data_IF_090274607682
#
_entry.id   IF_090274607682
#
_cell.length_a   1.000
_cell.length_b   1.000
_cell.length_c   1.000
_cell.angle_alpha   90.00
_cell.angle_beta   90.00
_cell.angle_gamma   90.00
#
_symmetry.space_group_name_H-M   'P 1'
#
loop_
_entity.id
_entity.type
_entity.pdbx_description
1 polymer ?
#
# COMPACT_ATOMS: atom_id res chain seq x y z
N UNK A 1 37.65 1.34 -12.91
CA UNK A 1 36.28 1.54 -12.93
C UNK A 1 35.51 2.76 -13.96
N UNK A 2 34.32 2.12 -13.92
CA UNK A 2 33.81 2.52 -15.52
C UNK A 2 32.53 3.00 -15.20
N UNK A 3 32.15 3.76 -15.67
CA UNK A 3 31.15 5.19 -16.11
C UNK A 3 30.68 4.29 -17.10
N UNK A 4 30.55 3.23 -17.66
CA UNK A 4 30.00 2.41 -18.82
C UNK A 4 28.52 2.69 -18.92
N UNK A 5 27.69 2.92 -18.58
CA UNK A 5 26.31 3.01 -19.38
C UNK A 5 26.14 4.84 -19.32
N UNK A 6 27.02 5.52 -19.77
CA UNK A 6 26.91 7.23 -20.27
C UNK A 6 28.06 7.25 -20.98
N UNK A 7 28.48 6.23 -21.29
CA UNK A 7 29.99 6.43 -22.82
C UNK A 7 29.53 5.55 -24.11
N UNK A 8 28.34 4.83 -23.46
CA UNK A 8 27.78 3.73 -24.58
C UNK A 8 26.68 5.13 -24.99
N UNK A 9 26.64 5.84 -26.28
CA UNK A 9 26.23 6.69 -26.44
C UNK A 9 24.13 6.19 -27.03
N UNK A 10 24.47 4.94 -27.00
CA UNK A 10 23.07 4.61 -28.27
C UNK A 10 22.30 3.77 -27.00
N UNK A 11 22.96 3.83 -25.75
CA UNK A 11 22.09 3.06 -24.69
C UNK A 11 20.74 3.96 -23.84
N UNK A 12 21.31 5.02 -23.93
CA UNK A 12 20.32 6.47 -22.64
C UNK A 12 19.42 7.00 -23.49
N UNK A 13 18.03 6.97 -23.08
CA UNK A 13 17.04 7.56 -24.05
C UNK A 13 17.70 8.94 -23.36
N UNK A 14 18.08 9.81 -22.95
CA UNK A 14 18.69 11.27 -23.07
C UNK A 14 19.21 11.91 -24.18
N UNK A 15 19.92 10.62 -25.13
CA UNK A 15 21.05 10.81 -25.85
C UNK A 15 19.76 11.05 -26.71
N UNK A 16 18.60 11.03 -27.46
CA UNK A 16 17.67 11.14 -28.73
C UNK A 16 17.35 12.42 -28.23
N UNK A 17 16.93 13.27 -27.15
CA UNK A 17 16.74 14.59 -26.76
C UNK A 17 18.07 15.24 -26.84
N UNK A 18 19.04 15.04 -26.75
CA UNK A 18 20.19 15.98 -27.63
C UNK A 18 21.38 15.86 -28.40
N UNK A 19 20.54 15.04 -29.34
CA UNK A 19 21.71 14.50 -30.46
C UNK A 19 21.42 15.74 -31.77
N UNK A 20 20.21 16.80 -31.54
CA UNK A 20 20.32 17.35 -32.35
C UNK A 20 20.38 18.67 -32.17
N UNK A 21 21.32 19.15 -31.28
CA UNK A 21 21.70 20.01 -30.28
C UNK A 21 22.91 20.18 -30.70
N UNK A 22 23.48 21.79 -30.74
CA UNK A 22 24.82 21.99 -31.39
C UNK A 22 25.21 22.69 -30.12
N UNK A 23 25.75 21.66 -28.99
CA UNK A 23 26.28 21.79 -27.09
C UNK A 23 27.64 21.36 -27.40
N UNK A 24 28.82 22.22 -27.01
CA UNK A 24 29.70 20.91 -26.40
C UNK A 24 29.56 19.76 -25.77
N UNK A 25 30.37 18.58 -25.66
CA UNK A 25 30.14 17.35 -25.35
C UNK A 25 30.28 17.33 -24.12
N UNK A 26 30.80 18.39 -23.00
CA UNK A 26 30.81 18.39 -21.45
C UNK A 26 29.51 18.55 -21.09
N UNK A 27 28.94 20.26 -21.80
CA UNK A 27 27.49 20.54 -21.27
C UNK A 27 26.40 19.48 -21.93
N UNK A 28 26.42 18.50 -22.74
CA UNK A 28 25.31 17.64 -22.99
C UNK A 28 25.46 16.24 -21.93
N UNK A 29 26.91 15.98 -21.45
CA UNK A 29 26.47 15.15 -20.41
C UNK A 29 26.22 15.81 -19.09
N UNK A 30 26.51 17.44 -18.84
CA UNK A 30 26.13 17.44 -17.56
C UNK A 30 24.16 17.63 -17.19
N UNK A 31 23.88 18.25 -18.79
CA UNK A 31 22.63 18.31 -18.71
C UNK A 31 22.15 17.03 -18.83
N UNK A 32 22.68 15.70 -19.39
CA UNK A 32 22.23 14.45 -19.28
C UNK A 32 21.78 14.09 -17.48
N UNK A 33 22.67 14.20 -16.83
CA UNK A 33 23.22 13.66 -15.51
C UNK A 33 22.29 14.66 -14.95
N UNK A 34 21.91 15.99 -14.90
CA UNK A 34 20.84 16.42 -14.39
C UNK A 34 19.51 16.23 -14.31
N UNK A 35 19.22 16.12 -15.74
CA UNK A 35 17.98 15.25 -16.37
C UNK A 35 17.54 13.99 -15.27
N UNK A 36 18.56 13.57 -15.93
CA UNK A 36 18.32 12.05 -15.14
C UNK A 36 18.51 12.08 -13.52
N UNK A 37 19.17 12.94 -12.75
CA UNK A 37 19.06 12.83 -11.47
C UNK A 37 17.57 13.84 -11.01
N UNK A 38 17.47 14.97 -11.57
CA UNK A 38 15.96 15.01 -11.32
C UNK A 38 14.73 14.57 -11.48
N UNK A 39 14.34 13.54 -12.65
CA UNK A 39 13.85 12.61 -12.69
C UNK A 39 13.47 11.50 -11.96
N UNK A 40 14.81 10.85 -11.68
CA UNK A 40 14.90 9.93 -10.54
C UNK A 40 14.77 10.34 -9.03
N UNK A 41 15.22 11.85 -8.73
CA UNK A 41 14.46 12.76 -7.44
C UNK A 41 13.34 12.87 -7.14
N UNK A 42 12.58 13.13 -8.57
CA UNK A 42 11.41 13.43 -8.69
C UNK A 42 10.32 12.21 -8.18
N UNK A 43 10.30 11.33 -8.92
CA UNK A 43 10.00 10.30 -8.81
C UNK A 43 10.09 9.25 -7.57
N UNK A 44 11.08 9.62 -7.19
CA UNK A 44 11.46 9.21 -5.41
C UNK A 44 10.24 9.52 -4.01
N UNK A 45 10.56 10.41 -4.59
CA UNK A 45 9.46 12.03 -3.92
C UNK A 45 8.34 11.53 -4.22
N UNK A 46 7.54 11.19 -5.51
CA UNK A 46 6.12 10.45 -5.65
C UNK A 46 6.07 9.52 -5.01
N UNK A 47 6.65 8.34 -5.26
CA UNK A 47 6.71 7.28 -4.35
C UNK A 47 6.58 7.50 -2.76
N UNK A 48 7.61 8.21 -2.08
CA UNK A 48 7.36 8.41 -0.71
C UNK A 48 6.25 9.10 -0.32
N UNK A 49 5.99 10.29 -1.04
CA UNK A 49 4.31 10.77 -1.00
C UNK A 49 3.12 9.93 -1.18
N UNK A 50 3.28 9.08 -1.99
CA UNK A 50 2.32 7.75 -1.73
C UNK A 50 2.38 6.64 -0.69
N UNK A 51 3.47 6.58 -0.45
CA UNK A 51 3.64 5.55 0.61
C UNK A 51 3.08 6.21 2.04
N UNK A 52 3.67 7.18 1.91
CA UNK A 52 3.07 8.21 3.55
C UNK A 52 1.75 8.03 3.48
N UNK A 53 1.16 8.73 1.85
CA UNK A 53 -0.47 8.62 2.43
C UNK A 53 -1.47 7.53 2.33
N UNK A 54 -0.50 6.66 1.87
CA UNK A 54 -1.37 5.07 2.14
C UNK A 54 -1.31 4.60 3.77
N UNK A 55 -0.14 4.66 3.69
CA UNK A 55 0.25 4.75 5.52
C UNK A 55 -0.44 5.58 6.59
N UNK A 56 -0.66 6.59 6.31
CA UNK A 56 -1.77 7.75 6.95
C UNK A 56 -2.99 7.60 7.02
N UNK A 57 -3.52 7.32 5.65
CA UNK A 57 -4.64 6.69 6.03
C UNK A 57 -5.23 5.66 6.23
N UNK A 58 -4.60 4.53 6.06
CA UNK A 58 -4.78 3.20 6.51
C UNK A 58 -4.90 2.96 7.96
N UNK A 59 -4.38 3.78 8.44
CA UNK A 59 -3.57 4.19 9.75
C UNK A 59 -4.67 4.44 10.64
N UNK A 60 -5.48 5.84 9.73
CA UNK A 60 -6.43 6.65 10.36
C UNK A 60 -7.59 5.42 10.84
N UNK A 61 -8.18 4.72 9.37
CA UNK A 61 -9.16 4.31 9.54
C UNK A 61 -8.81 2.79 10.56
N UNK A 62 -7.67 2.49 10.77
CA UNK A 62 -7.05 1.12 11.82
C UNK A 62 -7.49 1.70 13.04
N UNK A 63 -7.00 3.14 13.77
CA UNK A 63 -7.57 3.94 14.65
C UNK A 63 -8.73 3.89 15.24
N UNK A 64 -9.39 4.04 14.12
CA UNK A 64 -11.11 4.18 14.16
C UNK A 64 -11.63 3.44 14.55
N UNK A 65 -11.12 2.45 13.72
CA UNK A 65 -11.79 0.76 14.24
C UNK A 65 -11.60 0.26 15.44
N UNK A 66 -10.18 0.82 16.20
CA UNK A 66 -9.71 0.20 17.00
C UNK A 66 -10.58 1.02 18.22
N UNK A 67 -10.31 2.33 18.18
CA UNK A 67 -11.06 3.00 19.12
C UNK A 67 -12.38 2.63 19.56
N UNK A 68 -12.89 2.24 18.44
CA UNK A 68 -14.68 1.70 18.52
C UNK A 68 -15.18 0.26 18.79
N UNK A 69 -13.51 -0.57 18.35
CA UNK A 69 -13.43 -1.70 19.48
C UNK A 69 -13.51 -1.65 20.99
N UNK A 70 -12.52 -1.11 21.07
CA UNK A 70 -11.90 -0.91 22.55
C UNK A 70 -12.96 -0.45 23.73
N UNK A 71 -13.74 0.27 23.12
CA UNK A 71 -14.96 1.06 24.38
C UNK A 71 -15.70 -0.07 24.60
N UNK A 72 -16.11 -0.96 23.48
CA UNK A 72 -16.91 -1.89 24.03
C UNK A 72 -16.58 -2.95 24.72
N UNK A 73 -15.02 -3.11 25.40
CA UNK A 73 -14.72 -3.98 25.77
C UNK A 73 -14.17 -3.64 27.15
N UNK A 74 -13.93 -2.63 27.35
CA UNK A 74 -13.74 -2.11 28.83
C UNK A 74 -15.34 -1.75 29.70
N UNK A 75 -16.58 -1.86 28.80
CA UNK A 75 -17.74 -1.71 29.88
C UNK A 75 -17.79 -2.65 29.83
N UNK A 76 -17.59 -4.07 29.51
CA UNK A 76 -18.21 -5.42 29.68
C UNK A 76 -17.65 -5.73 31.31
N UNK A 77 -16.57 -5.02 31.79
CA UNK A 77 -16.27 -5.57 33.53
C UNK A 77 -17.05 -4.35 34.52
N UNK A 78 -17.59 -3.36 33.44
CA UNK A 78 -18.21 -2.80 35.34
C UNK A 78 -20.20 -2.77 35.41
N UNK A 79 -20.21 -4.03 35.24
CA UNK A 79 -21.36 -4.59 35.30
C UNK A 79 -21.40 -5.14 36.88
N UNK A 80 -21.95 -4.18 37.54
CA UNK A 80 -21.99 -4.26 39.06
C UNK A 80 -23.48 -3.52 39.87
N UNK A 81 -23.90 -2.11 39.20
CA UNK A 81 -24.70 -1.92 40.26
C UNK A 81 -26.28 -1.05 39.32
N UNK A 82 -26.20 -1.18 38.19
CA UNK A 82 -27.03 -0.52 37.48
C UNK A 82 -28.00 -1.24 36.32
N UNK A 83 -28.91 -1.65 36.36
CA UNK A 83 -29.27 -2.57 34.94
C UNK A 83 -30.09 -1.50 33.97
N UNK A 84 -30.83 -0.46 34.10
CA UNK A 84 -32.16 0.45 33.34
C UNK A 84 -31.40 0.85 32.94
N UNK A 85 -30.61 2.19 33.39
CA UNK A 85 -29.52 2.92 32.47
C UNK A 85 -28.70 2.61 31.88
N UNK A 86 -28.50 1.47 31.63
CA UNK A 86 -27.80 0.75 30.41
C UNK A 86 -28.06 0.26 29.32
N UNK A 87 -29.41 0.06 28.99
CA UNK A 87 -30.48 -0.11 28.31
C UNK A 87 -30.38 1.27 26.89
N UNK A 88 -30.76 2.14 27.48
CA UNK A 88 -30.41 4.00 26.65
C UNK A 88 -29.11 3.83 26.45
N UNK A 89 -28.47 3.70 27.20
CA UNK A 89 -26.82 4.44 26.41
C UNK A 89 -26.35 3.83 25.56
N UNK A 90 -26.81 2.26 25.64
CA UNK A 90 -26.38 1.35 24.72
C UNK A 90 -27.19 1.84 22.68
N UNK A 91 -28.35 2.19 23.04
CA UNK A 91 -28.97 3.04 22.13
C UNK A 91 -28.06 4.08 21.31
N UNK A 92 -28.00 4.74 21.95
CA UNK A 92 -27.35 6.23 21.83
C UNK A 92 -25.85 6.19 21.51
N UNK A 93 -25.37 5.36 21.99
CA UNK A 93 -23.96 4.80 21.50
C UNK A 93 -23.70 3.97 20.18
N UNK A 94 -24.88 3.29 19.67
CA UNK A 94 -24.96 2.32 19.04
C UNK A 94 -24.78 3.72 17.50
N UNK A 95 -25.75 4.27 17.69
CA UNK A 95 -26.33 5.57 16.83
C UNK A 95 -24.34 6.26 16.38
N UNK A 96 -24.33 6.47 17.39
CA UNK A 96 -22.82 7.29 17.75
C UNK A 96 -21.53 6.61 16.69
N UNK A 97 -21.41 5.46 16.80
CA UNK A 97 -20.52 4.53 16.23
C UNK A 97 -21.22 4.16 14.90
N UNK A 98 -22.23 3.98 14.50
CA UNK A 98 -22.98 3.64 13.10
C UNK A 98 -22.63 4.88 12.09
N UNK A 99 -22.98 6.00 13.01
CA UNK A 99 -22.43 7.49 11.88
C UNK A 99 -21.16 7.60 11.55
N UNK A 100 -20.12 7.01 12.79
CA UNK A 100 -18.76 7.18 12.35
C UNK A 100 -18.15 6.30 11.71
N UNK A 101 -18.86 5.07 11.86
CA UNK A 101 -18.48 3.71 10.71
C UNK A 101 -19.04 3.93 9.15
N UNK A 102 -19.93 4.72 8.98
CA UNK A 102 -20.29 5.24 7.56
C UNK A 102 -19.48 5.80 7.46
N UNK A 103 -19.13 7.09 7.77
CA UNK A 103 -17.97 8.05 7.48
C UNK A 103 -16.71 7.09 6.98
N UNK A 104 -16.26 6.38 7.91
CA UNK A 104 -15.17 5.44 7.59
C UNK A 104 -15.93 4.56 6.20
N UNK A 105 -16.65 3.96 5.76
CA UNK A 105 -16.87 3.32 4.54
C UNK A 105 -17.19 4.39 3.09
N UNK A 106 -17.44 5.91 3.36
CA UNK A 106 -17.39 6.79 2.69
C UNK A 106 -16.17 6.94 2.27
N UNK A 107 -15.02 7.21 3.00
CA UNK A 107 -13.60 7.51 2.87
C UNK A 107 -13.53 6.14 2.35
N UNK A 108 -13.32 5.16 2.82
CA UNK A 108 -13.10 3.62 1.71
C UNK A 108 -13.08 3.55 0.48
N UNK A 109 -14.38 4.49 0.06
CA UNK A 109 -14.85 4.09 -1.36
C UNK A 109 -14.44 4.93 -2.15
N UNK A 110 -14.16 6.50 -1.49
CA UNK A 110 -13.35 7.30 -2.15
C UNK A 110 -11.97 6.90 -2.38
N UNK A 111 -11.60 6.52 -1.61
CA UNK A 111 -9.97 5.55 -1.50
C UNK A 111 -10.27 4.80 -2.66
N UNK A 112 -10.89 3.68 -2.52
CA UNK A 112 -10.91 2.95 -3.49
C UNK A 112 -11.04 3.45 -5.18
N UNK A 113 -12.19 4.20 -5.06
CA UNK A 113 -12.09 5.19 -6.31
C UNK A 113 -10.47 5.73 -6.82
N UNK A 114 -9.99 6.36 -5.92
CA UNK A 114 -8.36 7.25 -6.26
C UNK A 114 -7.54 6.18 -6.92
N UNK A 115 -7.71 5.05 -6.08
CA UNK A 115 -6.14 3.97 -5.85
C UNK A 115 -7.12 2.75 -6.85
N UNK A 116 -8.08 2.89 -7.75
CA UNK A 116 -8.56 1.69 -8.87
C UNK A 116 -7.39 1.55 -9.71
N UNK A 117 -6.82 2.40 -9.95
CA UNK A 117 -5.62 2.16 -11.24
C UNK A 117 -4.47 2.12 -10.61
N UNK A 118 -4.25 3.09 -9.46
CA UNK A 118 -2.54 3.19 -8.90
C UNK A 118 -2.49 1.89 -8.58
N UNK A 119 -3.25 1.21 -7.67
CA UNK A 119 -2.49 -0.53 -7.09
C UNK A 119 -2.57 -0.92 -7.86
N UNK A 120 -3.06 -1.63 -9.02
CA UNK A 120 -2.69 -2.77 -10.34
C UNK A 120 -1.56 -2.29 -10.67
N UNK A 121 -1.66 -0.95 -11.09
CA UNK A 121 -0.20 0.05 -11.88
C UNK A 121 1.00 -0.36 -10.56
N UNK A 122 1.19 -0.27 -9.42
CA UNK A 122 2.31 -0.03 -8.67
C UNK A 122 2.50 -1.71 -8.50
N UNK A 123 1.77 -2.52 -8.05
CA UNK A 123 2.19 -3.95 -7.74
C UNK A 123 2.43 -4.17 -9.17
N UNK A 124 2.42 -4.06 -10.22
CA UNK A 124 3.06 -4.47 -11.57
C UNK A 124 4.50 -3.56 -11.34
N UNK A 125 4.81 -2.23 -11.62
CA UNK A 125 5.72 -1.86 -11.32
C UNK A 125 6.35 -2.71 -10.33
N UNK A 126 5.99 -2.98 -8.93
CA UNK A 126 7.22 -2.98 -7.74
C UNK A 126 7.57 -4.49 -8.49
N UNK A 127 6.55 -5.26 -8.87
CA UNK A 127 6.80 -6.96 -9.56
C UNK A 127 8.36 -6.80 -10.47
N UNK A 128 7.93 -6.00 -11.48
CA UNK A 128 8.48 -6.26 -12.80
C UNK A 128 10.22 -5.31 -12.06
N UNK A 129 10.00 -4.48 -11.56
CA UNK A 129 11.14 -3.67 -11.21
C UNK A 129 12.06 -4.82 -10.40
N UNK A 130 11.52 -5.20 -8.63
CA UNK A 130 11.79 -6.18 -7.85
C UNK A 130 12.63 -7.23 -8.57
N UNK A 131 12.11 -7.49 -9.72
CA UNK A 131 12.80 -9.10 -10.70
C UNK A 131 13.72 -8.49 -11.32
N UNK A 132 13.77 -7.51 -12.01
CA UNK A 132 15.19 -6.95 -12.69
C UNK A 132 16.09 -6.21 -11.63
N UNK A 133 15.61 -5.67 -10.38
CA UNK A 133 16.99 -5.33 -9.27
C UNK A 133 17.39 -6.99 -8.32
N UNK A 134 16.39 -8.19 -8.22
CA UNK A 134 16.81 -8.84 -8.13
C UNK A 134 17.95 -10.24 -8.98
N UNK A 135 17.55 -9.58 -10.45
CA UNK A 135 18.83 -10.30 -11.33
C UNK A 135 20.07 -9.73 -11.44
N UNK A 136 19.76 -8.41 -11.21
CA UNK A 136 20.90 -7.77 -11.27
C UNK A 136 21.97 -7.79 -9.82
N UNK A 137 21.31 -8.24 -8.49
CA UNK A 137 21.80 -9.02 -7.53
C UNK A 137 22.42 -9.85 -7.77
N UNK A 138 21.57 -10.69 -8.28
CA UNK A 138 22.29 -12.34 -8.11
C UNK A 138 23.21 -12.50 -9.22
N UNK A 139 22.80 -12.26 -10.63
CA UNK A 139 23.90 -12.69 -11.83
C UNK A 139 24.75 -11.72 -12.50
N UNK A 140 24.66 -10.09 -12.09
CA UNK A 140 25.16 -8.92 -12.54
C UNK A 140 26.19 -8.34 -11.73
N UNK A 141 26.19 -9.01 -10.25
CA UNK A 141 26.99 -8.35 -9.25
C UNK A 141 28.66 -8.05 -9.29
N UNK A 142 29.70 -9.27 -10.52
CA UNK A 142 30.93 -8.78 -10.94
C UNK A 142 30.73 -8.02 -12.29
N UNK A 143 29.80 -7.83 -12.94
CA UNK A 143 29.61 -7.36 -13.80
C UNK A 143 29.38 -5.80 -13.97
N UNK A 144 28.29 -4.94 -12.84
CA UNK A 144 28.02 -4.13 -12.43
C UNK A 144 28.90 -3.28 -11.51
N UNK A 145 28.84 -2.01 -11.78
CA UNK A 145 29.63 -1.02 -10.56
C UNK A 145 28.86 -1.64 -8.67
N UNK A 146 29.59 -1.58 -8.13
CA UNK A 146 29.12 -1.84 -6.51
C UNK A 146 27.90 -0.96 -5.93
N UNK A 147 28.33 0.73 -6.84
CA UNK A 147 27.29 1.49 -6.13
C UNK A 147 25.69 1.24 -7.04
N UNK A 148 25.80 0.68 -8.40
CA UNK A 148 24.27 0.12 -8.32
C UNK A 148 23.93 -1.49 -8.06
N UNK A 149 24.66 -2.39 -7.57
CA UNK A 149 24.64 -3.14 -6.55
C UNK A 149 23.78 -2.98 -5.29
N UNK A 150 24.44 -2.04 -4.47
CA UNK A 150 24.25 -1.64 -3.25
C UNK A 150 22.98 -1.03 -3.58
N UNK A 151 22.40 -0.35 -4.19
CA UNK A 151 21.40 0.50 -4.36
C UNK A 151 20.35 -0.23 -4.86
N UNK A 152 20.48 -1.36 -5.52
CA UNK A 152 19.15 -2.66 -6.09
C UNK A 152 18.93 -3.14 -5.01
N UNK A 153 20.34 -3.57 -3.79
CA UNK A 153 20.03 -4.15 -2.69
C UNK A 153 18.77 -3.37 -1.75
N UNK A 154 19.47 -1.99 -1.54
CA UNK A 154 18.57 -1.14 -1.08
C UNK A 154 17.03 -0.95 -1.44
N UNK A 155 16.59 -0.91 -2.49
CA UNK A 155 15.71 -0.89 -3.12
C UNK A 155 14.29 -1.94 -3.03
N UNK A 156 15.09 -2.97 -3.24
CA UNK A 156 14.47 -4.37 -3.25
C UNK A 156 14.25 -4.44 -1.56
N UNK A 157 15.11 -4.50 -0.44
CA UNK A 157 14.42 -4.27 1.13
C UNK A 157 13.49 -3.53 1.11
N UNK A 158 13.50 -2.40 0.95
CA UNK A 158 12.21 -1.63 1.50
C UNK A 158 10.97 -1.99 0.34
N UNK A 159 11.21 -2.52 -0.99
CA UNK A 159 10.11 -3.04 -1.60
C UNK A 159 9.47 -3.99 -1.01
N UNK A 160 10.49 -5.29 -0.62
CA UNK A 160 9.86 -6.19 0.56
C UNK A 160 9.14 -6.00 1.89
N UNK A 161 10.15 -5.00 2.49
CA UNK A 161 9.14 -4.72 3.90
C UNK A 161 8.64 -3.69 3.76
N UNK A 162 8.09 -2.76 2.62
CA UNK A 162 6.81 -2.16 2.40
C UNK A 162 5.85 -3.30 1.82
N UNK A 163 5.75 -4.49 1.63
CA UNK A 163 4.90 -5.55 1.00
C UNK A 163 4.79 -6.18 2.42
N UNK A 164 5.55 -6.18 3.24
CA UNK A 164 5.31 -6.54 4.37
C UNK A 164 4.98 -6.29 5.39
N UNK A 165 5.04 -4.87 5.54
CA UNK A 165 3.71 -3.86 6.41
C UNK A 165 3.14 -3.09 6.27
N UNK A 166 2.66 -2.51 4.62
CA UNK A 166 1.39 -2.26 4.40
C UNK A 166 0.46 -3.39 3.78
N UNK A 167 0.51 -4.27 3.45
CA UNK A 167 -0.44 -5.15 3.24
C UNK A 167 -1.10 -5.79 4.48
N UNK A 168 -0.77 -6.55 5.42
CA UNK A 168 -1.04 -6.85 6.46
C UNK A 168 -1.77 -5.72 7.46
N UNK A 169 -0.98 -4.24 7.11
CA UNK A 169 -2.12 -2.84 7.86
C UNK A 169 -3.24 -2.70 6.66
N UNK A 170 -3.31 -2.75 5.61
CA UNK A 170 -4.90 -2.77 5.18
C UNK A 170 -5.39 -3.95 4.93
N UNK A 171 -5.09 -5.66 5.04
CA UNK A 171 -6.04 -6.03 5.38
C UNK A 171 -6.53 -6.48 6.98
N UNK A 172 -5.83 -5.70 7.94
CA UNK A 172 -6.31 -5.69 9.01
C UNK A 172 -7.61 -5.24 9.04
N UNK A 173 -7.56 -3.99 8.70
CA UNK A 173 -8.68 -2.93 8.14
C UNK A 173 -10.07 -3.60 8.13
N UNK A 174 -10.21 -4.67 6.96
CA UNK A 174 -11.08 -5.68 6.98
C UNK A 174 -11.47 -6.67 7.58
N UNK A 175 -10.59 -7.26 8.13
CA UNK A 175 -10.42 -8.00 9.68
C UNK A 175 -11.25 -7.32 10.77
N UNK A 176 -11.02 -5.90 11.58
CA UNK A 176 -11.33 -5.10 12.48
C UNK A 176 -12.98 -4.82 12.04
N UNK A 177 -13.30 -4.24 10.31
CA UNK A 177 -14.31 -4.18 10.10
C UNK A 177 -15.32 -5.43 10.12
N UNK A 178 -15.20 -6.55 10.01
CA UNK A 178 -15.59 -7.36 10.01
C UNK A 178 -15.70 -7.94 11.57
N UNK A 179 -15.34 -7.86 12.47
CA UNK A 179 -15.50 -7.74 14.07
C UNK A 179 -16.51 -7.04 14.55
N UNK A 180 -15.92 -5.74 14.07
CA UNK A 180 -17.34 -4.70 14.27
C UNK A 180 -18.41 -4.92 14.07
N UNK A 181 -18.70 -5.59 12.59
CA UNK A 181 -19.95 -5.78 12.37
C UNK A 181 -21.06 -7.07 12.92
N UNK A 182 -20.10 -8.22 13.12
CA UNK A 182 -20.15 -9.13 13.81
C UNK A 182 -20.48 -8.98 15.46
N UNK A 183 -19.98 -8.10 16.00
CA UNK A 183 -20.01 -7.94 17.41
C UNK A 183 -21.57 -7.11 17.42
N UNK A 184 -22.19 -6.35 16.50
CA UNK A 184 -22.78 -5.26 16.50
C UNK A 184 -24.18 -6.16 16.29
N UNK A 185 -24.11 -7.30 15.26
CA UNK A 185 -25.48 -7.98 14.59
C UNK A 185 -25.41 -8.72 15.76
N UNK A 186 -24.21 -9.34 16.63
CA UNK A 186 -25.39 -10.18 17.69
C UNK A 186 -25.97 -9.70 18.95
N UNK A 187 -25.05 -8.36 18.95
CA UNK A 187 -25.71 -7.08 20.06
C UNK A 187 -27.78 -7.00 19.15
N UNK A 188 -27.22 -6.61 18.22
CA UNK A 188 -28.36 -5.47 18.23
C UNK A 188 -29.95 -7.07 17.57
N UNK A 189 -29.58 -8.22 17.07
CA UNK A 189 -30.50 -9.51 17.26
C UNK A 189 -31.71 -8.98 17.72
N UNK A 190 -31.98 -8.49 18.72
CA UNK A 190 -33.15 -7.85 19.45
C UNK A 190 -34.00 -6.90 18.59
N UNK A 191 -33.24 -5.68 17.77
CA UNK A 191 -34.49 -5.02 17.42
C UNK A 191 -34.46 -5.40 15.65
N UNK A 192 -35.60 -4.82 15.50
CA UNK A 192 -35.86 -5.37 13.59
C UNK A 192 -35.03 -4.11 12.43
N UNK A 193 -35.56 -2.84 13.76
CA UNK A 193 -34.80 -1.61 13.00
C UNK A 193 -33.19 -1.48 13.42
N UNK A 194 -32.89 -1.94 14.33
CA UNK A 194 -31.23 -2.39 14.45
C UNK A 194 -30.73 -2.81 13.33
N UNK A 195 -31.81 -4.05 12.94
CA UNK A 195 -30.29 -5.07 12.08
C UNK A 195 -30.82 -4.26 10.60
N UNK A 196 -32.04 -3.73 10.13
CA UNK A 196 -32.09 -3.42 8.93
C UNK A 196 -30.83 -1.97 8.65
N UNK A 197 -30.62 -1.41 9.63
CA UNK A 197 -29.88 -0.48 9.33
C UNK A 197 -28.11 -1.16 9.33
N UNK A 198 -27.92 -2.10 10.45
CA UNK A 198 -26.80 -3.03 10.07
C UNK A 198 -26.36 -3.60 8.83
N UNK A 199 -27.91 -4.38 8.18
CA UNK A 199 -27.70 -4.97 6.62
C UNK A 199 -27.39 -4.02 6.18
N UNK A 200 -27.34 -2.42 6.12
CA UNK A 200 -26.98 -1.00 5.19
C UNK A 200 -25.26 -0.83 4.77
N UNK A 201 -24.75 -1.24 6.25
CA UNK A 201 -23.43 -1.36 6.43
C UNK A 201 -22.62 -2.58 5.52
N UNK A 202 -21.49 -2.21 4.68
CA UNK A 202 -20.80 -3.16 4.21
C UNK A 202 -19.76 -3.27 4.74
N UNK A 203 -18.64 -4.54 4.59
CA UNK A 203 -17.39 -4.78 5.09
C UNK A 203 -16.19 -2.95 4.78
N UNK A 204 -15.82 -3.09 5.41
CA UNK A 204 -14.60 -2.09 4.47
C UNK A 204 -13.22 -3.08 3.98
N UNK A 205 -13.48 -2.50 2.78
CA UNK A 205 -12.01 -3.32 2.38
C UNK A 205 -12.11 -2.68 0.59
N UNK A 206 -10.33 -2.69 1.26
CA UNK A 206 -9.39 -1.84 -0.27
C UNK A 206 -9.22 -2.65 -1.28
N UNK A 207 -10.11 -2.37 -1.85
CA UNK A 207 -9.58 -3.49 -3.22
C UNK A 207 -8.93 -2.68 -4.50
N UNK A 208 -8.47 -3.70 -4.87
CA UNK A 208 -7.08 -3.68 -6.05
C UNK A 208 -7.91 -3.79 -7.50
N UNK A 209 -7.89 -2.12 -7.63
CA UNK A 209 -9.05 -1.89 -8.86
C UNK A 209 -10.32 -2.98 -8.87
N UNK A 210 -10.90 -3.29 -10.20
CA UNK A 210 -12.19 -4.28 -10.00
C UNK A 210 -11.55 -5.38 -10.34
N UNK A 211 -10.07 -5.84 -9.78
CA UNK A 211 -9.50 -7.05 -10.04
C UNK A 211 -9.69 -8.17 -8.36
N UNK A 212 -9.36 -7.34 -7.27
CA UNK A 212 -9.24 -8.25 -5.99
C UNK A 212 -9.49 -7.37 -4.78
N UNK A 213 -10.23 -8.05 -4.01
CA UNK A 213 -9.94 -7.11 -2.06
C UNK A 213 -8.69 -7.74 -1.37
N UNK A 214 -7.76 -6.63 -0.85
CA UNK A 214 -6.79 -7.48 -0.35
C UNK A 214 -7.36 -7.83 1.03
N UNK A 215 -6.66 -8.85 0.92
CA UNK A 215 -7.08 -10.31 1.97
C UNK A 215 -5.38 -10.63 3.04
N UNK A 216 -5.82 -11.00 3.89
CA UNK A 216 -4.20 -11.46 4.85
C UNK A 216 -3.19 -12.37 4.08
N UNK A 217 -3.51 -12.69 3.27
CA UNK A 217 -2.94 -14.33 2.10
C UNK A 217 -2.13 -13.34 0.67
N UNK A 218 -2.78 -12.01 0.65
CA UNK A 218 -2.36 -11.16 -0.42
C UNK A 218 -0.55 -11.12 -0.96
N UNK A 219 0.14 -10.82 0.71
CA UNK A 219 1.12 -10.54 1.11
C UNK A 219 1.78 -11.78 1.20
N UNK A 220 1.84 -13.36 0.98
CA UNK A 220 1.92 -14.49 0.54
C UNK A 220 2.26 -14.72 -0.91
N UNK A 221 0.78 -14.20 -1.69
CA UNK A 221 0.94 -13.90 -2.94
C UNK A 221 1.79 -13.26 -3.65
N UNK A 222 2.03 -11.80 -2.89
CA UNK A 222 3.07 -11.10 -3.50
C UNK A 222 4.42 -11.64 -3.55
N UNK A 223 4.78 -11.59 -2.90
CA UNK A 223 6.78 -12.06 -2.20
C UNK A 223 6.52 -13.37 -3.12
N UNK A 224 5.53 -14.43 -3.48
CA UNK A 224 5.98 -15.90 -4.09
C UNK A 224 5.99 -15.39 -4.94
N UNK A 225 5.29 -14.29 -5.86
CA UNK A 225 5.19 -13.69 -7.11
C UNK A 225 6.98 -12.99 -7.94
N UNK A 226 6.72 -12.15 -6.60
CA UNK A 226 7.99 -11.58 -6.60
C UNK A 226 9.34 -12.41 -7.10
N UNK A 227 9.65 -13.36 -5.92
CA UNK A 227 10.00 -14.67 -6.00
C UNK A 227 10.61 -15.52 -7.36
N UNK A 228 9.34 -15.65 -7.58
CA UNK A 228 9.09 -17.33 -8.92
C UNK A 228 9.55 -15.68 -10.33
N UNK A 229 9.27 -14.73 -10.11
CA UNK A 229 9.58 -13.79 -11.57
C UNK A 229 11.08 -13.58 -11.08
N UNK A 230 12.25 -13.39 -10.30
CA UNK A 230 13.44 -13.01 -9.96
C UNK A 230 14.21 -14.48 -10.20
N UNK A 231 13.50 -15.71 -9.94
CA UNK A 231 14.16 -17.21 -10.44
C UNK A 231 13.98 -17.57 -11.99
N UNK A 232 12.32 -16.50 -12.24
CA UNK A 232 12.46 -17.26 -13.62
C UNK A 232 13.35 -16.09 -14.68
N UNK A 233 13.12 -15.20 -14.31
CA UNK A 233 14.38 -14.01 -15.14
C UNK A 233 15.84 -14.28 -15.19
N UNK A 234 16.34 -15.09 -13.81
CA UNK A 234 17.14 -16.04 -13.59
C UNK A 234 17.97 -17.17 -14.63
N UNK A 235 16.62 -18.17 -14.89
CA UNK A 235 16.32 -18.91 -15.34
C UNK A 235 16.89 -18.92 -17.42
N UNK A 236 16.06 -17.48 -17.43
CA UNK A 236 15.48 -17.61 -18.62
C UNK A 236 17.44 -16.80 -19.38
N UNK A 237 17.91 -16.08 -18.76
CA UNK A 237 19.28 -15.31 -19.62
C UNK A 237 20.63 -16.27 -19.20
#
# INVERSE_FOLDING_TARGET
MSSIPLVIPNMDPSYFLFRGVCLPPKIKILLRVELTFTLVFHNAIMIFSLLIYIVNVTSSLHICLDDMASDNTGRRNATGSHVQNVAISKFEQFQIYFLKYKQLQIIAEIQNGILVYVYPVALLVAISLGSVLGYVLVVLNEDVPFSLVLQAGIVLVLLVGAAHKLIPLVANITGKSEDFLLFWGVQKSTSSLGRRKLKSLTNLRMKVGNFFAIKKSARTVFLWMLLDNIITLIMSV
#
